data_IF_980548239694
#
_entry.id   IF_980548239694
#
_cell.length_a   1.000
_cell.length_b   1.000
_cell.length_c   1.000
_cell.angle_alpha   90.00
_cell.angle_beta   90.00
_cell.angle_gamma   90.00
#
_symmetry.space_group_name_H-M   'P 1'
#
loop_
_entity.id
_entity.type
_entity.pdbx_description
1 polymer ?
#
# COMPACT_ATOMS: atom_id res chain seq x y z
N UNK A 1 27.07 4.44 2.04
CA UNK A 1 25.92 4.84 1.55
C UNK A 1 24.96 4.68 2.39
N UNK A 2 24.04 5.80 2.44
CA UNK A 2 22.77 5.63 4.10
C UNK A 2 21.58 4.75 3.38
N UNK A 3 21.04 3.60 4.18
CA UNK A 3 19.80 3.65 3.87
C UNK A 3 18.73 3.69 2.97
N UNK A 4 18.60 4.55 3.07
CA UNK A 4 17.55 5.65 2.47
C UNK A 4 18.39 5.43 0.82
N UNK A 5 19.63 5.74 0.75
CA UNK A 5 20.19 5.53 -0.79
C UNK A 5 20.30 4.51 -1.52
N UNK A 6 20.42 3.78 -0.73
CA UNK A 6 20.43 2.08 -0.99
C UNK A 6 18.97 1.61 -1.57
N UNK A 7 17.97 2.03 -0.62
CA UNK A 7 16.61 1.58 -0.93
C UNK A 7 15.61 1.87 -2.20
N UNK A 8 16.40 3.68 -2.29
CA UNK A 8 16.29 4.16 -3.55
C UNK A 8 16.76 3.34 -4.77
N UNK A 9 17.88 2.85 -4.64
CA UNK A 9 18.34 2.30 -5.68
C UNK A 9 17.96 0.79 -5.93
N UNK A 10 17.22 0.11 -4.84
CA UNK A 10 16.69 -1.27 -5.13
C UNK A 10 14.89 -1.28 -5.52
N UNK A 11 14.40 0.55 -5.78
CA UNK A 11 13.26 0.68 -6.70
C UNK A 11 12.99 0.52 -8.09
N UNK A 12 12.67 -1.15 -8.90
CA UNK A 12 12.30 -0.78 -10.06
C UNK A 12 11.31 -0.81 -10.47
N UNK A 13 10.96 0.17 -11.99
CA UNK A 13 10.00 0.00 -12.50
C UNK A 13 9.11 -1.17 -12.18
N UNK A 14 7.55 -0.75 -12.45
CA UNK A 14 7.07 -2.27 -12.69
C UNK A 14 7.23 -3.38 -13.84
N UNK A 15 6.92 -4.77 -13.44
CA UNK A 15 7.28 -5.38 -14.77
C UNK A 15 6.17 -5.34 -16.03
N UNK A 16 6.43 -4.97 -16.77
CA UNK A 16 5.45 -4.98 -17.85
C UNK A 16 5.39 -6.24 -18.44
N UNK A 17 6.36 -6.75 -18.34
CA UNK A 17 5.60 -8.45 -18.91
C UNK A 17 5.04 -9.04 -18.54
N UNK A 18 5.24 -8.86 -16.84
CA UNK A 18 4.52 -10.10 -16.28
C UNK A 18 2.70 -9.38 -16.11
N UNK A 19 3.06 -8.13 -16.30
CA UNK A 19 1.48 -7.39 -16.52
C UNK A 19 0.95 -7.69 -17.67
N UNK A 20 1.54 -7.75 -19.16
CA UNK A 20 1.13 -8.59 -19.72
C UNK A 20 0.29 -9.57 -19.82
N UNK A 21 1.52 -10.49 -19.82
CA UNK A 21 0.96 -12.02 -19.39
C UNK A 21 -0.03 -12.12 -18.66
N UNK A 22 -0.19 -11.68 -17.34
CA UNK A 22 -1.61 -11.79 -16.83
C UNK A 22 -2.86 -11.11 -17.71
N UNK A 23 -2.78 -10.12 -17.61
CA UNK A 23 -3.50 -9.40 -18.75
C UNK A 23 -3.96 -10.62 -19.73
N UNK A 24 -3.12 -10.82 -20.27
CA UNK A 24 -3.43 -11.98 -21.39
C UNK A 24 -4.45 -13.36 -21.24
N UNK A 25 -3.90 -13.58 -19.93
CA UNK A 25 -4.40 -14.73 -18.88
C UNK A 25 -5.54 -14.57 -18.94
N UNK A 26 -6.10 -13.10 -17.78
CA UNK A 26 -7.67 -13.15 -17.56
C UNK A 26 -8.20 -12.69 -18.89
N UNK A 27 -7.89 -12.88 -20.15
CA UNK A 27 -8.88 -12.13 -20.87
C UNK A 27 -9.10 -13.66 -21.59
N UNK A 28 -7.87 -14.65 -21.57
CA UNK A 28 -8.63 -15.70 -21.92
C UNK A 28 -9.13 -16.66 -21.17
N UNK A 29 -8.81 -16.24 -19.42
CA UNK A 29 -10.01 -17.75 -18.40
C UNK A 29 -11.22 -17.12 -18.01
N UNK A 30 -11.34 -15.63 -18.15
CA UNK A 30 -12.19 -14.79 -17.82
C UNK A 30 -13.08 -14.06 -18.97
N UNK A 31 -14.48 -14.10 -19.18
CA UNK A 31 -15.24 -13.60 -20.35
C UNK A 31 -15.72 -12.23 -20.21
N UNK A 32 -15.60 -11.92 -18.45
CA UNK A 32 -15.93 -10.87 -18.47
C UNK A 32 -14.78 -10.21 -17.33
N UNK A 33 -13.78 -10.18 -17.26
CA UNK A 33 -12.63 -9.59 -16.54
C UNK A 33 -12.77 -8.32 -15.81
N UNK A 34 -13.42 -7.59 -17.17
CA UNK A 34 -13.80 -5.85 -16.86
C UNK A 34 -14.85 -5.86 -15.86
N UNK A 35 -15.68 -6.88 -15.45
CA UNK A 35 -16.09 -6.73 -14.64
C UNK A 35 -15.98 -6.85 -13.18
N UNK A 36 -14.38 -6.79 -12.69
CA UNK A 36 -13.71 -6.97 -11.81
C UNK A 36 -13.59 -5.43 -11.30
N UNK A 37 -13.54 -4.26 -12.64
CA UNK A 37 -13.42 -3.36 -11.91
C UNK A 37 -12.24 -2.81 -11.13
N UNK A 38 -11.91 -2.10 -10.41
CA UNK A 38 -10.46 -1.64 -9.46
C UNK A 38 -9.68 -2.81 -8.99
N UNK A 39 -10.42 -3.60 -9.24
CA UNK A 39 -9.84 -5.18 -8.53
C UNK A 39 -8.64 -5.80 -9.55
N UNK A 40 -9.31 -5.60 -10.80
CA UNK A 40 -8.30 -5.82 -12.02
C UNK A 40 -7.11 -4.81 -12.40
N UNK A 41 -7.03 -3.77 -12.10
CA UNK A 41 -5.97 -2.96 -12.13
C UNK A 41 -5.26 -2.62 -10.44
N UNK A 42 -5.78 -3.39 -9.29
CA UNK A 42 -4.75 -3.62 -8.17
C UNK A 42 -4.00 -4.95 -8.94
N UNK A 43 -4.69 -5.86 -8.93
CA UNK A 43 -4.36 -7.06 -9.61
C UNK A 43 -2.77 -6.62 -10.14
N UNK A 44 -2.99 -6.50 -11.15
CA UNK A 44 -2.30 -6.43 -12.31
C UNK A 44 -1.11 -4.67 -11.67
N UNK A 45 -1.29 -3.86 -11.00
CA UNK A 45 0.02 -3.55 -10.50
C UNK A 45 0.84 -3.81 -9.64
N UNK A 46 -0.44 -5.06 -8.95
CA UNK A 46 0.62 -5.84 -7.72
C UNK A 46 1.37 -6.91 -8.21
N UNK A 47 1.35 -7.36 -9.52
CA UNK A 47 2.09 -8.60 -10.70
C UNK A 47 3.38 -7.70 -10.76
N UNK A 48 2.73 -6.20 -11.40
CA UNK A 48 3.87 -5.59 -11.86
C UNK A 48 5.14 -5.08 -10.82
N UNK A 49 4.44 -4.57 -9.64
CA UNK A 49 5.61 -4.41 -8.39
C UNK A 49 6.11 -5.84 -8.40
N UNK A 50 6.21 -6.90 -7.94
CA UNK A 50 6.38 -8.16 -7.60
C UNK A 50 7.03 -9.11 -9.17
N UNK A 51 7.07 -8.86 -9.91
CA UNK A 51 7.38 -9.64 -11.34
C UNK A 51 6.73 -11.14 -11.29
N UNK A 52 6.11 -11.49 -10.50
CA UNK A 52 5.45 -12.46 -9.90
C UNK A 52 4.36 -12.77 -10.89
N UNK A 53 3.89 -13.66 -12.06
CA UNK A 53 3.04 -14.42 -12.27
C UNK A 53 1.83 -14.80 -11.91
N UNK A 54 2.22 -15.42 -11.15
CA UNK A 54 1.43 -16.26 -9.60
C UNK A 54 2.01 -15.84 -8.31
N UNK A 55 1.58 -14.39 -7.85
CA UNK A 55 1.59 -13.92 -6.84
C UNK A 55 1.24 -15.11 -5.67
N UNK A 56 1.79 -14.64 -4.32
CA UNK A 56 2.05 -15.51 -3.25
C UNK A 56 0.84 -14.31 -2.51
N UNK A 57 0.29 -14.50 -1.44
CA UNK A 57 -0.42 -13.05 -0.75
C UNK A 57 1.10 -12.89 0.82
N UNK A 58 1.34 -11.99 1.17
CA UNK A 58 2.28 -11.79 1.44
C UNK A 58 1.85 -11.92 2.63
N UNK A 59 3.25 -11.69 3.77
CA UNK A 59 2.55 -11.16 5.35
C UNK A 59 2.03 -9.55 5.58
N UNK A 60 0.86 -9.24 5.84
CA UNK A 60 0.09 -7.94 6.05
C UNK A 60 0.83 -7.47 7.16
N UNK A 61 1.21 -6.15 6.71
CA UNK A 61 1.80 -5.36 8.23
C UNK A 61 0.98 -4.14 8.15
N UNK A 62 0.51 -3.18 9.19
CA UNK A 62 0.09 -2.36 9.65
C UNK A 62 0.75 -1.37 10.14
N UNK A 63 1.08 0.10 9.84
CA UNK A 63 2.12 0.77 10.09
C UNK A 63 1.34 1.81 10.24
N UNK A 64 1.24 2.55 11.79
CA UNK A 64 0.35 3.31 12.42
C UNK A 64 1.79 4.35 12.69
N UNK A 65 1.77 5.70 12.26
CA UNK A 65 2.30 6.75 12.53
C UNK A 65 1.17 8.01 12.89
N UNK A 66 1.79 8.50 14.15
CA UNK A 66 1.32 9.44 14.61
C UNK A 66 2.14 10.44 14.82
N UNK A 67 1.84 12.25 14.73
CA UNK A 67 2.37 13.44 15.00
C UNK A 67 1.61 13.96 15.58
N UNK A 68 2.19 14.80 16.24
CA UNK A 68 1.46 16.12 17.03
C UNK A 68 1.53 17.53 15.87
N UNK A 69 0.73 18.58 15.97
CA UNK A 69 0.71 19.48 15.36
C UNK A 69 0.84 20.52 16.28
N UNK A 70 1.59 21.45 15.82
CA UNK A 70 2.07 22.42 16.55
C UNK A 70 0.62 23.67 16.33
N UNK A 71 -0.19 23.22 15.70
CA UNK A 71 -1.40 24.41 15.55
C UNK A 71 -2.16 23.55 16.50
N UNK A 72 -2.43 22.77 17.19
CA UNK A 72 -2.75 22.39 18.39
C UNK A 72 -2.93 23.36 19.10
N UNK A 73 -2.03 23.36 19.96
CA UNK A 73 -1.36 24.56 20.98
C UNK A 73 -3.08 26.04 20.77
N UNK A 74 -2.84 26.17 19.56
CA UNK A 74 -4.09 27.15 18.98
C UNK A 74 -5.12 26.66 19.39
N UNK A 75 -5.56 26.17 20.11
CA UNK A 75 -6.89 25.31 20.04
C UNK A 75 -7.86 25.53 19.17
N UNK A 76 -7.38 25.13 17.97
CA UNK A 76 -8.24 24.93 16.67
C UNK A 76 -8.82 23.89 16.74
N UNK A 77 -8.63 22.74 17.79
CA UNK A 77 -9.66 21.50 17.48
C UNK A 77 -10.08 21.16 18.83
N UNK A 78 -11.34 20.94 18.76
CA UNK A 78 -12.45 20.19 19.91
C UNK A 78 -11.60 19.54 20.99
N UNK A 79 -10.39 18.71 20.22
CA UNK A 79 -9.56 17.88 20.90
C UNK A 79 -8.55 18.32 21.50
N UNK A 80 -8.01 18.18 22.92
CA UNK A 80 -6.26 18.67 23.60
C UNK A 80 -5.14 17.39 22.09
N UNK A 81 -4.06 18.23 22.15
CA UNK A 81 -2.61 17.67 22.12
C UNK A 81 -2.64 15.89 22.55
N UNK A 82 -2.95 15.95 23.79
CA UNK A 82 -2.72 14.40 24.15
C UNK A 82 -3.68 13.41 23.71
N UNK A 83 -4.14 13.94 22.72
CA UNK A 83 -5.88 13.02 22.49
C UNK A 83 -4.91 11.88 21.21
N UNK A 84 -4.05 12.35 20.25
CA UNK A 84 -2.86 11.37 19.67
C UNK A 84 -2.38 10.34 20.04
N UNK A 85 -1.75 10.45 21.85
CA UNK A 85 -0.89 10.19 22.23
C UNK A 85 -1.74 8.70 22.90
N UNK A 86 -3.21 9.18 23.21
CA UNK A 86 -4.22 7.83 23.71
C UNK A 86 -4.80 6.87 22.48
N UNK A 87 -5.01 7.76 21.10
CA UNK A 87 -5.34 6.61 20.39
C UNK A 87 -4.18 6.25 19.91
N UNK A 88 -3.19 6.56 19.79
CA UNK A 88 -1.99 5.51 19.26
C UNK A 88 -1.99 4.34 20.64
N UNK A 89 -1.57 4.66 21.67
CA UNK A 89 -1.83 3.66 22.65
C UNK A 89 -3.08 2.83 22.65
N UNK A 90 -4.24 3.01 21.96
CA UNK A 90 -5.06 2.46 21.97
C UNK A 90 -5.01 1.57 20.76
N UNK A 91 -4.21 1.81 19.46
CA UNK A 91 -3.98 0.57 18.70
C UNK A 91 -3.16 -0.29 19.26
N UNK A 92 -2.61 -0.15 20.01
CA UNK A 92 -1.55 -1.25 20.51
C UNK A 92 -2.15 -1.99 21.40
N UNK A 93 -3.82 -2.12 22.42
CA UNK A 93 -3.76 -2.72 23.29
C UNK A 93 -5.05 -3.24 22.66
N UNK A 94 -5.60 -2.66 21.81
CA UNK A 94 -6.93 -2.99 21.06
C UNK A 94 -6.79 -4.71 19.48
#
# INVERSE_FOLDING_TARGET
MSLLNQTIKKILPPDQRAIKFVENKLAQTMTNADGLGELKNLLLRYVGITGQIHPEIPKKFTIITCGDHGVAEMNVSAYPQETTAHMTKNYLVS
#
